data_IF_580768400551
#
_entry.id   IF_580768400551
#
_cell.length_a   1.000
_cell.length_b   1.000
_cell.length_c   1.000
_cell.angle_alpha   90.00
_cell.angle_beta   90.00
_cell.angle_gamma   90.00
#
_symmetry.space_group_name_H-M   'P 1'
#
loop_
_entity.id
_entity.type
_entity.pdbx_description
1 polymer ?
#
# COMPACT_ATOMS: atom_id res chain seq x y z
N UNK A 1 7.75 -9.09 18.95
CA UNK A 1 6.63 -10.26 18.53
C UNK A 1 5.44 -9.64 18.08
N UNK A 2 4.58 -8.79 19.14
CA UNK A 2 4.02 -8.13 19.03
C UNK A 2 3.81 -7.15 17.35
N UNK A 3 4.91 -6.34 17.26
CA UNK A 3 5.04 -5.41 16.06
C UNK A 3 4.71 -5.96 14.76
N UNK A 4 5.39 -7.23 14.75
CA UNK A 4 5.10 -7.85 13.81
C UNK A 4 3.77 -8.89 13.13
N UNK A 5 3.10 -9.06 14.38
CA UNK A 5 1.38 -9.28 13.93
C UNK A 5 0.98 -7.77 13.77
N UNK A 6 0.95 -7.09 14.10
CA UNK A 6 0.48 -5.84 13.76
C UNK A 6 0.73 -5.34 12.75
N UNK A 7 2.26 -5.68 11.94
CA UNK A 7 2.41 -5.29 10.72
C UNK A 7 1.73 -5.99 9.57
N UNK A 8 1.57 -7.79 10.15
CA UNK A 8 0.86 -8.18 9.50
C UNK A 8 -1.11 -8.19 9.15
N UNK A 9 -1.50 -7.53 10.17
CA UNK A 9 -3.07 -7.26 10.43
C UNK A 9 -2.90 -5.98 9.13
N UNK A 10 -2.02 -4.99 9.64
CA UNK A 10 -2.27 -3.72 8.66
C UNK A 10 -2.14 -4.49 7.16
N UNK A 11 -1.22 -4.85 6.82
CA UNK A 11 -1.05 -5.64 5.46
C UNK A 11 -1.96 -6.29 4.96
N UNK A 12 -3.07 -6.95 5.57
CA UNK A 12 -4.15 -7.65 5.67
C UNK A 12 -5.35 -6.59 5.19
N UNK A 13 -5.42 -5.70 6.02
CA UNK A 13 -6.20 -4.33 6.07
C UNK A 13 -5.90 -3.83 4.67
N UNK A 14 -4.69 -3.29 4.48
CA UNK A 14 -4.58 -2.86 3.11
C UNK A 14 -4.90 -3.77 1.70
N UNK A 15 -5.52 -4.57 1.68
CA UNK A 15 -5.51 -5.91 0.87
C UNK A 15 -4.07 -6.09 0.62
N UNK A 16 -3.33 -5.90 0.61
CA UNK A 16 -1.95 -6.50 0.25
C UNK A 16 -1.60 -7.85 0.80
N UNK A 17 -2.35 -8.51 1.38
CA UNK A 17 -2.12 -9.93 1.68
C UNK A 17 -3.43 -10.67 1.99
N UNK A 18 -3.67 -11.67 1.27
CA UNK A 18 -5.22 -12.58 2.23
C UNK A 18 -5.01 -13.20 3.47
N UNK A 19 -5.82 -13.50 3.31
CA UNK A 19 -6.46 -14.23 4.91
C UNK A 19 -5.31 -15.50 5.20
N UNK A 20 -4.78 -16.23 4.02
CA UNK A 20 -4.05 -17.42 3.58
C UNK A 20 -2.93 -16.96 4.27
N UNK A 21 -2.29 -15.48 4.03
CA UNK A 21 -1.24 -14.90 4.00
C UNK A 21 -0.10 -14.63 2.70
N UNK A 22 -0.93 -15.04 1.65
CA UNK A 22 -0.30 -14.70 0.66
C UNK A 22 -0.26 -13.70 -0.03
N UNK A 23 0.50 -12.80 -0.71
CA UNK A 23 0.85 -11.84 -1.20
C UNK A 23 -0.50 -11.53 -2.30
N UNK A 24 -1.11 -10.53 -2.71
CA UNK A 24 -2.35 -10.04 -3.78
C UNK A 24 -1.67 -9.63 -4.66
N UNK A 25 -2.21 -9.38 -5.51
CA UNK A 25 -1.49 -8.67 -6.82
C UNK A 25 -1.28 -6.91 -6.61
N UNK A 26 -2.06 -6.97 -5.66
CA UNK A 26 -1.83 -5.16 -4.99
C UNK A 26 -0.70 -5.31 -4.06
N UNK A 27 -0.71 -6.19 -3.38
CA UNK A 27 0.34 -6.18 -2.37
C UNK A 27 2.07 -6.25 -3.09
N UNK A 28 1.79 -7.03 -4.72
CA UNK A 28 2.96 -7.21 -5.48
C UNK A 28 3.38 -5.70 -5.73
N UNK A 29 2.15 -4.56 -6.26
CA UNK A 29 2.62 -3.87 -7.35
C UNK A 29 2.71 -2.81 -5.70
N UNK A 30 1.99 -2.70 -4.76
CA UNK A 30 2.68 -1.94 -3.60
C UNK A 30 4.04 -2.29 -2.97
N UNK A 31 4.67 -3.51 -3.57
CA UNK A 31 6.09 -3.97 -3.26
C UNK A 31 7.75 -3.41 -3.96
N UNK A 32 6.87 -3.03 -5.31
CA UNK A 32 7.51 -2.22 -6.45
C UNK A 32 7.91 -0.65 -6.23
N UNK A 33 6.92 0.02 -4.79
CA UNK A 33 7.49 1.42 -5.09
C UNK A 33 8.28 1.12 -3.49
N UNK A 34 9.50 2.18 -3.30
CA UNK A 34 10.06 2.27 -2.15
C UNK A 34 9.32 3.11 -1.29
N UNK A 35 8.29 3.05 -0.59
CA UNK A 35 6.81 4.07 -0.11
C UNK A 35 6.55 3.04 1.39
N UNK A 36 5.87 4.04 2.13
CA UNK A 36 5.02 3.06 2.72
C UNK A 36 4.04 2.07 2.26
N UNK A 37 3.61 1.47 2.60
CA UNK A 37 2.45 0.37 2.12
C UNK A 37 0.96 1.24 2.35
N UNK A 38 0.71 2.06 2.93
CA UNK A 38 -0.30 3.07 3.19
C UNK A 38 -0.29 4.20 2.24
N UNK A 39 0.87 4.45 1.39
CA UNK A 39 1.19 5.61 0.89
C UNK A 39 0.83 4.83 -0.57
N UNK A 40 1.43 3.50 -0.97
CA UNK A 40 1.14 2.92 -2.06
C UNK A 40 0.38 2.56 -2.65
N UNK A 41 -0.15 2.20 -1.46
CA UNK A 41 -2.04 1.75 -1.90
C UNK A 41 -2.55 3.15 -2.50
N UNK A 42 -2.61 4.09 -1.64
CA UNK A 42 -2.71 5.69 -2.22
C UNK A 42 -2.85 5.83 -3.74
N UNK A 43 -1.37 5.82 -4.04
CA UNK A 43 -1.23 5.89 -5.14
C UNK A 43 -1.86 5.11 -6.34
N UNK A 44 -1.74 3.53 -5.87
CA UNK A 44 -2.24 2.79 -6.41
C UNK A 44 -3.62 3.00 -7.15
N UNK A 45 -4.75 3.29 -6.00
CA UNK A 45 -5.96 3.94 -6.00
C UNK A 45 -6.32 4.57 -6.82
N UNK A 46 -5.13 5.82 -6.94
CA UNK A 46 -5.37 7.42 -7.40
C UNK A 46 -5.33 6.96 -8.57
N UNK A 47 -5.10 5.50 -9.37
CA UNK A 47 -4.90 5.47 -10.76
C UNK A 47 -6.44 4.94 -11.35
N UNK A 48 -7.71 4.68 -10.31
CA UNK A 48 -9.32 4.72 -10.58
C UNK A 48 -9.50 5.71 -10.68
N UNK A 49 -9.12 6.90 -9.54
CA UNK A 49 -10.07 8.02 -9.46
C UNK A 49 -9.26 9.10 -10.24
N UNK A 50 -8.53 8.77 -11.66
CA UNK A 50 -7.86 10.07 -12.26
C UNK A 50 -7.55 10.86 -11.39
N UNK A 51 -6.71 11.23 -10.38
CA UNK A 51 -5.85 11.97 -9.66
C UNK A 51 -4.36 11.54 -9.18
N UNK A 52 -4.05 10.97 -9.55
CA UNK A 52 -2.59 10.22 -9.55
C UNK A 52 -1.73 11.42 -9.58
N UNK A 53 -1.84 12.51 -10.50
CA UNK A 53 -1.10 13.93 -10.02
C UNK A 53 -0.82 14.55 -8.71
N UNK A 54 -1.89 14.50 -8.51
CA UNK A 54 -2.48 15.30 -6.95
C UNK A 54 -1.81 14.76 -5.70
N UNK A 55 -2.07 13.33 -5.80
CA UNK A 55 -1.73 11.68 -5.22
C UNK A 55 0.02 11.97 -4.77
N UNK A 56 0.56 11.65 -6.30
CA UNK A 56 1.92 12.00 -6.52
C UNK A 56 2.77 13.15 -6.23
N UNK A 57 2.17 13.92 -6.11
CA UNK A 57 2.70 15.31 -5.19
C UNK A 57 2.39 15.37 -4.33
N UNK A 58 1.11 14.80 -2.98
CA UNK A 58 1.49 14.09 -1.87
C UNK A 58 2.32 13.50 -1.58
N UNK A 59 2.36 12.27 -1.78
CA UNK A 59 3.50 11.15 -1.47
C UNK A 59 4.52 11.93 -1.51
N UNK A 60 5.20 12.78 -2.45
CA UNK A 60 6.24 13.61 -2.62
C UNK A 60 6.76 14.24 -1.57
N UNK A 61 5.47 15.03 -1.09
CA UNK A 61 5.58 16.21 0.22
C UNK A 61 5.75 15.23 1.65
N UNK A 62 5.72 13.96 1.38
CA UNK A 62 4.97 13.18 3.16
C UNK A 62 6.37 12.14 3.14
N UNK A 63 7.35 12.50 2.33
CA UNK A 63 8.32 11.49 1.84
C UNK A 63 9.70 11.97 2.30
#
# INVERSE_FOLDING_TARGET
PETLMRALELLNYLAALNDDGDLTELGSMMAEFPLDPQLAKMVIASCEFNCSNEILSITAMLS
#
